data_IF_002337962946
#
_entry.id   IF_002337962946
#
_cell.length_a   1.000
_cell.length_b   1.000
_cell.length_c   1.000
_cell.angle_alpha   90.00
_cell.angle_beta   90.00
_cell.angle_gamma   90.00
#
_symmetry.space_group_name_H-M   'P 1'
#
loop_
_entity.id
_entity.type
_entity.pdbx_description
1 polymer ?
#
# COMPACT_ATOMS: atom_id res chain seq x y z
N UNK A 1 16.71 13.57 0.24
CA UNK A 1 16.21 13.70 -1.17
C UNK A 1 14.72 12.81 -1.13
N UNK A 2 13.82 13.88 -2.12
CA UNK A 2 12.36 13.16 -2.02
C UNK A 2 12.77 12.26 -3.47
N UNK A 3 11.66 11.29 -3.47
CA UNK A 3 11.69 10.22 -4.82
C UNK A 3 10.27 10.20 -4.68
N UNK A 4 9.87 11.01 -6.11
CA UNK A 4 8.69 10.94 -6.86
C UNK A 4 7.71 9.98 -7.30
N UNK A 5 6.96 9.31 -6.69
CA UNK A 5 5.78 8.48 -6.91
C UNK A 5 4.57 9.13 -8.17
N UNK A 6 4.75 8.50 -9.04
CA UNK A 6 4.09 9.20 -10.21
C UNK A 6 2.57 8.90 -10.01
N UNK A 7 1.89 9.45 -9.76
CA UNK A 7 -0.03 8.81 -9.58
C UNK A 7 -0.42 8.27 -10.84
N UNK A 8 -0.70 7.46 -11.24
CA UNK A 8 -1.74 6.67 -11.72
C UNK A 8 -1.41 5.57 -11.97
N UNK A 9 -2.70 4.85 -13.13
CA UNK A 9 -2.48 3.25 -13.06
C UNK A 9 -1.21 2.50 -13.68
N UNK A 10 -0.45 3.29 -14.57
CA UNK A 10 0.91 3.04 -14.79
C UNK A 10 1.67 2.37 -13.81
N UNK A 11 1.76 3.24 -13.01
CA UNK A 11 2.70 3.06 -11.49
C UNK A 11 2.16 2.16 -10.16
N UNK A 12 0.77 3.12 -10.26
CA UNK A 12 -0.05 2.45 -9.10
C UNK A 12 -0.42 0.80 -8.98
N UNK A 13 -1.12 0.56 -10.38
CA UNK A 13 -1.95 -0.83 -11.13
C UNK A 13 -0.95 -1.55 -10.20
N UNK A 14 0.16 -2.37 -10.16
CA UNK A 14 1.16 -3.54 -10.36
C UNK A 14 1.28 -3.39 -8.30
N UNK A 15 1.51 -2.39 -7.89
CA UNK A 15 1.52 -2.59 -6.38
C UNK A 15 0.33 -2.76 -5.14
N UNK A 16 -0.67 -2.02 -5.91
CA UNK A 16 -2.36 -2.16 -5.73
C UNK A 16 -2.12 -3.76 -5.64
N UNK A 17 -1.95 -4.21 -7.20
CA UNK A 17 -2.51 -5.96 -7.12
C UNK A 17 -1.99 -6.77 -6.14
N UNK A 18 -0.43 -6.26 -5.94
CA UNK A 18 0.48 -7.13 -5.44
C UNK A 18 0.22 -7.02 -3.81
N UNK A 19 0.08 -5.59 -3.02
CA UNK A 19 -0.59 -5.71 -1.91
C UNK A 19 -1.73 -6.55 -1.66
N UNK A 20 -2.76 -6.20 -2.40
CA UNK A 20 -3.61 -7.06 -1.94
C UNK A 20 -3.83 -8.80 -2.24
N UNK A 21 -2.86 -9.30 -2.96
CA UNK A 21 -2.05 -10.35 -3.10
C UNK A 21 -1.87 -10.93 -1.79
N UNK A 22 -0.50 -10.21 -1.43
CA UNK A 22 0.18 -10.48 0.55
C UNK A 22 -0.77 -10.48 0.82
N UNK A 23 -1.95 -9.33 1.39
CA UNK A 23 -3.28 -9.19 2.08
C UNK A 23 -4.02 -10.48 1.89
N UNK A 24 -4.38 -11.58 0.81
CA UNK A 24 -5.16 -12.63 1.03
C UNK A 24 -4.09 -13.86 1.30
N UNK A 25 -2.75 -13.88 1.21
CA UNK A 25 -2.00 -14.50 1.82
C UNK A 25 -1.97 -14.58 3.25
N UNK A 26 -2.13 -13.03 4.14
CA UNK A 26 -2.27 -13.12 5.38
C UNK A 26 -0.37 -12.75 5.49
N UNK A 27 0.41 -12.54 4.79
CA UNK A 27 1.84 -11.77 4.59
C UNK A 27 1.82 -9.99 4.91
N UNK A 28 0.96 -9.78 5.67
CA UNK A 28 1.08 -8.57 5.60
C UNK A 28 0.65 -7.95 7.49
N UNK A 29 2.16 -8.06 8.10
CA UNK A 29 2.06 -7.49 9.40
C UNK A 29 1.82 -6.09 9.42
N UNK A 30 0.82 -5.64 9.95
CA UNK A 30 0.49 -3.87 10.30
C UNK A 30 0.29 -4.08 11.70
N UNK A 31 0.65 -2.91 12.44
CA UNK A 31 0.00 -2.73 14.02
C UNK A 31 -1.10 -2.00 13.84
N UNK A 32 -1.87 -2.72 14.86
CA UNK A 32 -3.44 -2.12 15.71
C UNK A 32 -3.54 -0.63 15.13
N UNK A 33 -4.33 -0.46 13.86
CA UNK A 33 -4.12 0.64 13.85
C UNK A 33 -5.85 1.38 13.65
N UNK A 34 -6.27 2.31 14.32
CA UNK A 34 -8.00 2.08 14.22
C UNK A 34 -8.31 3.26 12.81
N UNK A 35 -6.63 3.91 12.63
CA UNK A 35 -7.05 5.20 10.87
C UNK A 35 -6.92 4.41 9.91
N UNK A 36 -6.25 3.33 10.24
CA UNK A 36 -5.35 2.55 9.00
C UNK A 36 -6.86 1.64 8.60
N UNK A 37 -7.54 0.92 9.38
CA UNK A 37 -8.17 -0.21 9.32
C UNK A 37 -9.65 0.65 9.14
N UNK A 38 -9.82 2.01 9.28
CA UNK A 38 -11.01 2.49 9.04
C UNK A 38 -10.67 2.95 7.20
N UNK A 39 -9.67 3.75 7.51
CA UNK A 39 -8.71 4.45 5.74
C UNK A 39 -9.41 2.78 5.19
N UNK A 40 -8.27 1.63 5.56
CA UNK A 40 -9.06 0.26 4.33
C UNK A 40 -10.58 0.09 4.19
N UNK A 41 -11.36 0.29 5.45
CA UNK A 41 -12.80 0.14 5.13
C UNK A 41 -13.80 0.52 4.01
N UNK A 42 -12.75 1.95 4.14
CA UNK A 42 -13.15 3.17 2.86
C UNK A 42 -13.16 2.68 1.61
N UNK A 43 -11.63 1.85 1.55
CA UNK A 43 -10.92 1.88 0.01
C UNK A 43 -11.56 0.90 -1.14
N UNK A 44 -11.54 1.39 -2.08
CA UNK A 44 -12.42 1.12 -3.58
C UNK A 44 -11.54 1.06 -4.49
N UNK A 45 -11.30 0.10 -5.38
CA UNK A 45 -10.58 0.11 -6.65
C UNK A 45 -11.27 0.46 -7.82
N UNK A 46 -11.07 1.53 -7.95
CA UNK A 46 -11.09 1.67 -10.07
C UNK A 46 -10.01 0.47 -11.09
N UNK A 47 -10.92 0.09 -11.73
CA UNK A 47 -10.43 -0.15 -12.85
C UNK A 47 -10.41 -0.36 -14.32
N UNK A 48 -9.48 -0.55 -15.39
CA UNK A 48 -9.70 0.18 -16.59
C UNK A 48 -9.62 -0.89 -17.47
N UNK A 49 -9.53 -0.51 -19.16
CA UNK A 49 -9.82 -1.83 -20.03
C UNK A 49 -8.95 -3.00 -20.09
N UNK A 50 -7.23 -2.53 -19.75
CA UNK A 50 -6.14 -3.35 -19.39
C UNK A 50 -6.58 -4.39 -18.02
N UNK A 51 -7.47 -4.17 -17.24
CA UNK A 51 -7.61 -4.75 -15.99
C UNK A 51 -6.65 -4.53 -14.93
N UNK A 52 -6.10 -3.34 -15.58
CA UNK A 52 -5.25 -1.98 -14.04
C UNK A 52 -5.89 -2.18 -12.53
N UNK A 53 -5.71 -2.26 -11.80
CA UNK A 53 -6.84 -1.44 -10.89
C UNK A 53 -5.79 -0.40 -9.94
N UNK A 54 -6.51 0.62 -9.61
CA UNK A 54 -5.75 1.55 -8.75
C UNK A 54 -6.75 2.14 -7.58
N UNK A 55 -6.48 2.63 -6.38
CA UNK A 55 -7.43 2.92 -5.70
C UNK A 55 -7.82 4.42 -6.36
N UNK A 56 -9.57 4.41 -5.87
CA UNK A 56 -10.44 4.95 -6.50
C UNK A 56 -10.27 6.49 -5.41
N UNK A 57 -10.23 7.51 -5.11
CA UNK A 57 -10.41 8.31 -4.19
C UNK A 57 -11.63 8.75 -4.28
N UNK A 58 -12.26 9.12 -5.67
CA UNK A 58 -13.51 9.81 -5.63
C UNK A 58 -14.59 9.07 -5.33
N UNK A 59 -14.96 7.78 -5.28
CA UNK A 59 -15.78 7.05 -4.92
C UNK A 59 -15.57 6.37 -3.93
N UNK A 60 -14.70 6.45 -3.24
CA UNK A 60 -13.86 5.81 -1.79
C UNK A 60 -15.34 6.66 -1.05
N UNK A 61 -15.93 5.66 -0.15
CA UNK A 61 -16.80 6.23 1.22
C UNK A 61 -16.53 7.55 1.74
N UNK A 62 -15.42 7.27 2.43
CA UNK A 62 -14.14 8.40 3.18
C UNK A 62 -12.90 8.46 3.09
N UNK A 63 -12.10 9.09 3.37
CA UNK A 63 -10.60 9.41 3.40
C UNK A 63 -10.18 7.74 3.23
N UNK A 64 -9.29 7.98 2.08
CA UNK A 64 -8.38 6.80 2.11
C UNK A 64 -6.86 7.54 2.66
N UNK A 65 -5.77 8.24 2.59
CA UNK A 65 -4.80 8.77 2.43
C UNK A 65 -4.24 7.75 3.32
N UNK A 66 -4.26 7.22 4.38
CA UNK A 66 -3.56 6.22 4.69
C UNK A 66 -3.22 5.29 3.80
N UNK A 67 -4.08 4.39 3.84
CA UNK A 67 -3.88 2.81 2.44
C UNK A 67 -3.15 3.69 1.41
N UNK A 68 -3.66 4.70 1.04
CA UNK A 68 -2.78 5.39 -0.21
C UNK A 68 -1.53 5.53 -0.06
N UNK A 69 -0.40 6.02 0.79
CA UNK A 69 0.45 6.60 1.63
C UNK A 69 0.69 5.35 1.69
N UNK A 70 0.12 4.25 2.26
CA UNK A 70 0.97 2.67 2.48
C UNK A 70 1.41 1.93 0.75
N UNK A 71 -0.26 2.60 -0.45
CA UNK A 71 0.32 1.76 -1.71
C UNK A 71 1.62 2.23 -1.86
N UNK A 72 1.71 4.16 -2.02
CA UNK A 72 2.95 4.70 -2.72
C UNK A 72 3.77 3.93 -1.78
N UNK A 73 4.07 3.74 -0.20
CA UNK A 73 5.46 3.06 0.16
C UNK A 73 5.61 1.84 -0.76
N UNK A 74 4.71 0.57 -0.81
CA UNK A 74 4.46 -0.32 -1.30
C UNK A 74 4.79 -0.75 -2.91
N UNK A 75 4.94 0.43 -3.28
CA UNK A 75 5.40 0.46 -4.93
C UNK A 75 6.62 0.59 -4.78
N UNK A 76 7.69 1.21 -3.73
CA UNK A 76 9.46 1.31 -3.82
C UNK A 76 9.51 -0.16 -3.21
N UNK A 77 8.92 -0.49 -2.14
CA UNK A 77 9.64 -1.94 -0.98
C UNK A 77 9.21 -2.98 -1.71
N UNK A 78 8.29 -3.58 -2.73
CA UNK A 78 8.21 -4.55 -3.14
C UNK A 78 8.88 -4.91 -4.34
N UNK A 79 9.73 -4.07 -5.33
CA UNK A 79 10.53 -3.82 -5.75
C UNK A 79 12.09 -4.32 -5.42
N UNK A 80 11.84 -4.16 -4.31
CA UNK A 80 13.32 -3.81 -4.10
C UNK A 80 14.00 -5.20 -2.68
N UNK A 81 12.97 -6.46 -2.70
CA UNK A 81 13.61 -7.36 -1.56
C UNK A 81 14.67 -8.13 -1.79
N UNK A 82 15.92 -7.82 -1.85
CA UNK A 82 16.70 -8.99 -1.50
C UNK A 82 17.14 -9.34 -0.33
N UNK A 83 16.81 -8.38 0.81
CA UNK A 83 17.70 -8.72 2.49
C UNK A 83 16.14 -8.60 2.95
N UNK A 84 16.39 -9.55 3.77
CA UNK A 84 15.21 -9.79 5.07
C UNK A 84 15.80 -8.86 6.27
N UNK A 85 14.71 -7.85 6.84
CA UNK A 85 15.02 -6.36 7.25
C UNK A 85 13.64 -6.71 8.74
N UNK A 86 13.35 -7.64 8.95
CA UNK A 86 12.60 -8.19 9.94
C UNK A 86 13.23 -7.87 11.40
N UNK A 87 14.44 -8.36 11.55
CA UNK A 87 15.13 -7.87 13.16
C UNK A 87 15.17 -6.24 13.03
N UNK A 88 15.70 -5.22 11.95
CA UNK A 88 15.34 -4.26 12.14
C UNK A 88 14.10 -3.64 12.18
N UNK A 89 12.92 -3.74 11.57
CA UNK A 89 12.00 -3.63 11.62
C UNK A 89 11.08 -3.89 13.03
N UNK A 90 11.34 -4.78 13.53
CA UNK A 90 11.14 -5.02 14.80
C UNK A 90 11.90 -4.50 15.86
N UNK A 91 12.82 -3.88 15.86
CA UNK A 91 13.90 -3.42 16.82
C UNK A 91 13.22 -1.68 17.30
N UNK A 92 13.46 -1.83 18.44
CA UNK A 92 13.20 -0.28 18.83
C UNK A 92 13.85 1.19 18.13
N UNK A 93 14.50 0.83 17.35
CA UNK A 93 15.42 1.43 16.94
C UNK A 93 14.78 1.93 15.58
N UNK A 94 13.75 1.38 15.31
CA UNK A 94 13.08 1.60 13.56
C UNK A 94 11.78 2.55 13.93
N UNK A 95 11.42 2.41 15.41
CA UNK A 95 10.34 4.03 15.76
C UNK A 95 10.94 5.06 16.09
N UNK A 96 12.32 5.48 16.00
CA UNK A 96 13.09 6.72 16.41
C UNK A 96 12.93 7.72 14.74
#
# INVERSE_FOLDING_TARGET
MTVEVRQGMRTLSEPTKAFREEAYRDNILHEANPLLDWAISNAVTKRDHNENIMLDKEKSTNRIDPIAAVINAFSRAHVMAEEDLSDYVLSDEFSL
#
